data_IF_529861583546
#
_entry.id   IF_529861583546
#
_cell.length_a   1.000
_cell.length_b   1.000
_cell.length_c   1.000
_cell.angle_alpha   90.00
_cell.angle_beta   90.00
_cell.angle_gamma   90.00
#
_symmetry.space_group_name_H-M   'P 1'
#
loop_
_entity.id
_entity.type
_entity.pdbx_description
1 polymer ?
#
# COMPACT_ATOMS: atom_id res chain seq x y z
N UNK A 1 -73.35 -18.03 -3.59
CA UNK A 1 -72.11 -18.54 -3.72
C UNK A 1 -71.54 -17.04 -4.86
N UNK A 2 -70.79 -16.67 -4.46
CA UNK A 2 -70.77 -15.00 -5.51
C UNK A 2 -69.77 -14.97 -5.93
N UNK A 3 -69.81 -15.49 -7.98
CA UNK A 3 -68.73 -15.63 -8.14
C UNK A 3 -68.09 -14.55 -9.07
N UNK A 4 -68.16 -12.94 -7.79
CA UNK A 4 -66.74 -12.13 -8.26
C UNK A 4 -65.90 -12.02 -7.70
N UNK A 5 -65.38 -13.17 -6.53
CA UNK A 5 -64.09 -12.91 -5.65
C UNK A 5 -63.21 -13.49 -6.17
N UNK A 6 -63.02 -14.08 -7.63
CA UNK A 6 -62.19 -14.63 -8.02
C UNK A 6 -60.98 -14.45 -9.37
N UNK A 7 -61.71 -13.21 -9.89
CA UNK A 7 -60.86 -12.37 -10.89
C UNK A 7 -60.16 -11.38 -10.44
N UNK A 8 -60.32 -10.75 -9.40
CA UNK A 8 -59.43 -9.80 -8.56
C UNK A 8 -58.49 -10.49 -7.55
N UNK A 9 -58.55 -11.36 -7.48
CA UNK A 9 -57.37 -12.20 -6.41
C UNK A 9 -56.57 -12.48 -7.61
N UNK A 10 -57.11 -13.25 -8.57
CA UNK A 10 -55.99 -13.36 -9.73
C UNK A 10 -55.23 -12.20 -10.48
N UNK A 11 -55.88 -11.03 -10.73
CA UNK A 11 -55.73 -10.13 -11.28
C UNK A 11 -54.75 -9.24 -10.31
N UNK A 12 -54.70 -9.04 -8.79
CA UNK A 12 -54.05 -8.66 -8.13
C UNK A 12 -52.61 -9.74 -7.60
N UNK A 13 -52.42 -11.15 -7.85
CA UNK A 13 -51.92 -11.65 -7.81
C UNK A 13 -50.84 -11.98 -9.37
N UNK A 14 -51.69 -11.34 -10.18
CA UNK A 14 -51.28 -11.40 -11.65
C UNK A 14 -49.96 -10.05 -12.01
N UNK A 15 -50.61 -8.74 -10.78
CA UNK A 15 -50.16 -7.77 -10.82
C UNK A 15 -48.35 -8.03 -9.85
N UNK A 16 -48.78 -8.65 -8.53
CA UNK A 16 -48.06 -8.63 -7.88
C UNK A 16 -47.01 -9.76 -8.23
N UNK A 17 -47.07 -11.02 -9.06
CA UNK A 17 -46.24 -11.57 -9.71
C UNK A 17 -45.16 -10.47 -10.97
N UNK A 18 -45.96 -9.77 -11.79
CA UNK A 18 -45.40 -8.58 -12.36
C UNK A 18 -43.93 -7.76 -11.60
N UNK A 19 -44.97 -7.21 -10.49
CA UNK A 19 -43.79 -6.53 -9.42
C UNK A 19 -42.93 -6.97 -8.97
N UNK A 20 -42.94 -8.42 -8.71
CA UNK A 20 -41.78 -9.03 -8.36
C UNK A 20 -40.77 -9.41 -9.73
N UNK A 21 -41.39 -10.04 -10.99
CA UNK A 21 -40.00 -9.90 -12.09
C UNK A 21 -39.36 -8.59 -12.62
N UNK A 22 -40.62 -7.37 -12.42
CA UNK A 22 -39.70 -6.58 -12.95
C UNK A 22 -38.75 -5.60 -12.00
N UNK A 23 -38.91 -6.43 -10.83
CA UNK A 23 -38.14 -5.68 -9.85
C UNK A 23 -36.99 -6.77 -10.03
N UNK A 24 -36.58 -7.96 -10.12
CA UNK A 24 -35.54 -8.91 -10.45
C UNK A 24 -35.05 -8.46 -11.69
N UNK A 25 -35.74 -7.82 -12.66
CA UNK A 25 -34.88 -7.28 -13.90
C UNK A 25 -34.26 -5.32 -13.60
N UNK A 26 -34.77 -5.19 -12.99
CA UNK A 26 -34.21 -3.77 -12.76
C UNK A 26 -33.02 -3.99 -11.67
N UNK A 27 -32.97 -5.02 -10.62
CA UNK A 27 -31.94 -5.24 -9.69
C UNK A 27 -30.73 -5.94 -10.55
N UNK A 28 -30.90 -6.83 -11.47
CA UNK A 28 -30.04 -7.46 -12.30
C UNK A 28 -29.18 -6.29 -12.78
N UNK A 29 -29.99 -5.63 -13.89
CA UNK A 29 -29.04 -4.68 -15.28
C UNK A 29 -28.24 -3.68 -13.96
N UNK A 30 -28.95 -3.43 -13.01
CA UNK A 30 -28.12 -2.63 -11.54
C UNK A 30 -27.03 -2.88 -11.07
N UNK A 31 -26.87 -4.55 -10.97
CA UNK A 31 -25.56 -5.29 -10.95
C UNK A 31 -24.69 -5.48 -12.05
N UNK A 32 -25.32 -5.99 -13.09
CA UNK A 32 -24.52 -5.72 -14.04
C UNK A 32 -23.82 -4.47 -14.05
N UNK A 33 -24.54 -3.39 -14.56
CA UNK A 33 -23.98 -1.81 -14.36
C UNK A 33 -23.00 -1.48 -13.66
N UNK A 34 -23.32 -2.27 -12.54
CA UNK A 34 -22.10 -2.02 -10.84
C UNK A 34 -20.72 -2.62 -11.51
N UNK A 35 -20.91 -3.93 -11.79
CA UNK A 35 -20.22 -4.76 -12.09
C UNK A 35 -19.24 -4.17 -13.24
N UNK A 36 -19.71 -3.94 -14.48
CA UNK A 36 -19.10 -2.93 -15.70
C UNK A 36 -18.24 -1.79 -14.82
N UNK A 37 -19.12 -0.86 -13.82
CA UNK A 37 -17.91 0.27 -13.14
C UNK A 37 -17.03 0.24 -12.57
N UNK A 38 -17.15 -1.29 -11.60
CA UNK A 38 -15.67 -1.75 -10.91
C UNK A 38 -15.10 -2.59 -11.75
N UNK A 39 -15.23 -2.69 -13.14
CA UNK A 39 -14.35 -3.72 -13.58
C UNK A 39 -13.40 -2.54 -14.64
N UNK A 40 -14.23 -1.41 -14.84
CA UNK A 40 -13.56 0.06 -15.54
C UNK A 40 -12.75 0.46 -14.40
N UNK A 41 -13.20 0.91 -13.65
CA UNK A 41 -12.01 1.16 -12.36
C UNK A 41 -11.23 0.26 -11.62
N UNK A 42 -10.85 -0.87 -11.73
CA UNK A 42 -9.79 -1.60 -11.85
C UNK A 42 -8.94 -1.86 -12.98
N UNK A 43 -9.65 -1.67 -13.98
CA UNK A 43 -8.51 -1.50 -15.50
C UNK A 43 -7.84 -0.10 -15.22
N UNK A 44 -8.74 1.22 -14.98
CA UNK A 44 -8.19 2.47 -14.78
C UNK A 44 -6.43 2.32 -13.57
N UNK A 45 -6.85 1.41 -12.12
CA UNK A 45 -6.01 1.61 -11.50
C UNK A 45 -4.86 0.61 -11.87
N UNK A 46 -5.14 -0.38 -12.49
CA UNK A 46 -3.86 -1.33 -12.86
C UNK A 46 -2.96 -0.42 -13.89
N UNK A 47 -3.63 0.85 -15.07
CA UNK A 47 -3.04 1.17 -15.71
C UNK A 47 -2.28 2.37 -15.29
N UNK A 48 -2.48 2.65 -13.90
CA UNK A 48 -2.25 3.83 -13.31
C UNK A 48 -0.65 2.93 -12.39
N UNK A 49 -1.17 2.29 -11.93
CA UNK A 49 -0.06 1.05 -11.06
C UNK A 49 1.15 0.59 -12.56
N UNK A 50 0.73 0.88 -13.69
CA UNK A 50 1.61 0.15 -14.57
C UNK A 50 2.75 1.73 -14.76
N UNK A 51 2.03 3.00 -15.30
CA UNK A 51 2.69 4.01 -15.26
C UNK A 51 3.38 4.29 -14.04
N UNK A 52 3.02 4.16 -12.59
CA UNK A 52 3.70 4.35 -11.90
C UNK A 52 5.04 3.53 -11.24
N UNK A 53 5.02 2.27 -11.87
CA UNK A 53 5.95 1.36 -12.01
C UNK A 53 7.35 1.74 -12.84
N UNK A 54 7.01 2.35 -14.14
CA UNK A 54 7.66 2.45 -15.55
C UNK A 54 8.52 4.08 -14.51
N UNK A 55 7.66 4.68 -13.85
CA UNK A 55 8.42 5.98 -13.47
C UNK A 55 9.35 5.17 -12.56
N UNK A 56 9.02 4.63 -11.30
CA UNK A 56 10.00 3.91 -10.30
C UNK A 56 10.80 3.48 -11.08
N UNK A 57 11.30 2.85 -12.46
CA UNK A 57 12.23 2.26 -12.85
C UNK A 57 13.02 3.08 -13.65
N UNK A 58 12.63 4.13 -14.00
CA UNK A 58 13.33 5.41 -14.71
C UNK A 58 13.91 6.20 -13.71
N UNK A 59 13.35 6.40 -12.45
CA UNK A 59 13.68 7.35 -11.06
C UNK A 59 14.84 6.25 -10.56
N UNK A 60 14.73 4.73 -10.55
CA UNK A 60 15.75 3.91 -10.10
C UNK A 60 16.94 3.38 -10.85
N UNK A 61 16.97 3.78 -12.30
CA UNK A 61 17.98 4.03 -12.95
C UNK A 61 18.88 5.35 -13.07
N UNK A 62 18.17 6.44 -12.30
CA UNK A 62 18.90 7.61 -12.52
C UNK A 62 19.62 7.97 -11.11
N UNK A 63 18.94 6.70 -10.02
CA UNK A 63 19.82 6.58 -8.86
C UNK A 63 21.08 5.72 -8.72
N UNK A 64 21.04 4.63 -9.23
CA UNK A 64 21.99 4.00 -9.99
C UNK A 64 22.53 4.75 -10.64
N UNK A 65 23.05 5.35 -11.12
CA UNK A 65 23.82 6.06 -12.24
C UNK A 65 24.20 7.32 -11.43
N UNK A 66 23.73 7.96 -10.75
CA UNK A 66 23.90 8.81 -9.49
C UNK A 66 25.08 8.12 -8.06
N UNK A 67 24.72 6.92 -8.20
CA UNK A 67 25.48 5.87 -6.88
C UNK A 67 26.59 6.00 -7.45
N UNK A 68 27.28 5.52 -8.97
CA UNK A 68 28.22 5.59 -9.86
C UNK A 68 28.75 6.32 -9.77
N UNK A 69 28.35 7.86 -10.34
CA UNK A 69 28.93 8.78 -10.18
C UNK A 69 29.52 8.99 -9.08
N UNK A 70 28.97 9.10 -8.11
CA UNK A 70 29.41 9.42 -6.14
C UNK A 70 30.60 8.22 -5.86
N UNK A 71 30.57 7.21 -6.43
CA UNK A 71 31.79 6.00 -5.98
C UNK A 71 33.09 6.58 -7.12
N UNK A 72 33.14 6.77 -8.26
CA UNK A 72 33.52 7.84 -8.64
C UNK A 72 34.40 8.82 -8.33
N UNK A 73 33.70 9.84 -7.72
CA UNK A 73 34.00 10.80 -7.33
C UNK A 73 35.01 10.93 -5.76
N UNK A 74 34.59 9.92 -4.96
CA UNK A 74 34.76 9.72 -3.89
C UNK A 74 36.11 9.07 -4.33
N UNK A 75 36.62 8.22 -4.82
CA UNK A 75 37.39 7.38 -5.22
C UNK A 75 38.73 8.78 -5.64
N UNK A 76 38.44 9.69 -6.75
CA UNK A 76 39.28 11.10 -6.97
C UNK A 76 39.49 11.98 -6.02
N UNK A 77 38.32 12.12 -4.70
CA UNK A 77 38.60 12.28 -3.67
C UNK A 77 39.92 11.82 -3.17
N UNK A 78 39.86 10.81 -2.68
CA UNK A 78 40.66 10.12 -2.12
C UNK A 78 41.91 9.80 -2.28
N UNK A 79 42.27 9.50 -4.20
CA UNK A 79 43.43 10.38 -4.81
C UNK A 79 44.31 11.35 -4.34
N UNK A 80 43.13 12.55 -4.85
CA UNK A 80 43.58 13.80 -4.28
C UNK A 80 44.42 13.93 -3.07
N UNK A 81 43.79 13.83 -1.58
CA UNK A 81 44.05 13.22 -0.89
C UNK A 81 45.69 12.53 -0.50
N UNK A 82 46.29 11.24 -1.22
CA UNK A 82 46.77 10.71 -0.77
C UNK A 82 47.96 11.47 -1.61
N UNK A 83 47.65 12.10 -2.74
CA UNK A 83 48.87 12.70 -3.32
C UNK A 83 49.50 13.85 -3.47
N UNK A 84 48.23 14.64 -1.86
CA UNK A 84 49.27 15.82 -1.41
C UNK A 84 48.04 17.17 -2.20
N UNK A 85 47.10 16.81 -2.67
CA UNK A 85 46.02 18.04 -3.39
C UNK A 85 44.98 18.36 -2.44
N UNK A 86 45.29 19.04 -0.94
CA UNK A 86 43.83 19.32 -0.14
C UNK A 86 42.98 19.80 -0.84
N UNK A 87 43.48 21.18 -1.43
CA UNK A 87 42.79 21.92 -2.23
C UNK A 87 41.36 21.34 -3.25
N UNK A 88 41.74 20.28 -4.06
CA UNK A 88 41.30 19.63 -4.90
C UNK A 88 40.57 19.19 -3.97
N UNK A 89 41.34 18.02 -3.16
CA UNK A 89 40.32 17.52 -2.58
C UNK A 89 38.69 17.78 -1.91
N UNK A 90 38.88 19.17 -1.70
CA UNK A 90 37.77 19.94 -0.94
C UNK A 90 36.94 20.44 -2.09
N UNK A 91 37.21 20.21 -3.16
CA UNK A 91 36.31 20.77 -4.34
C UNK A 91 35.62 19.70 -4.78
N UNK A 92 36.42 18.27 -4.59
CA UNK A 92 35.42 16.98 -5.13
C UNK A 92 34.87 16.53 -4.27
N UNK A 93 35.18 17.47 -2.57
CA UNK A 93 34.06 16.87 -2.17
C UNK A 93 32.61 17.49 -1.67
N UNK A 94 32.74 19.46 -2.25
CA UNK A 94 32.08 19.80 -2.12
C UNK A 94 31.42 19.00 -3.50
N UNK A 95 31.39 18.86 -4.39
CA UNK A 95 30.69 18.38 -5.45
C UNK A 95 30.29 16.92 -5.08
N UNK A 96 30.80 16.28 -4.08
CA UNK A 96 30.08 14.53 -3.69
C UNK A 96 28.73 14.86 -2.62
N UNK A 97 28.97 16.31 -2.14
CA UNK A 97 27.87 16.87 -1.44
C UNK A 97 26.27 17.25 -1.88
N UNK A 98 26.76 18.34 -3.42
CA UNK A 98 26.13 17.47 -4.33
C UNK A 98 25.05 16.50 -4.84
N UNK A 99 25.91 15.93 -5.79
CA UNK A 99 25.56 14.88 -5.62
C UNK A 99 24.94 13.42 -5.00
N UNK A 100 25.07 13.78 -3.48
CA UNK A 100 24.98 12.87 -2.35
C UNK A 100 23.27 13.62 -2.19
N UNK A 101 23.10 14.82 -2.23
CA UNK A 101 21.66 15.76 -2.01
C UNK A 101 20.70 15.15 -3.10
N UNK A 102 21.28 14.92 -4.15
CA UNK A 102 20.44 14.72 -6.15
C UNK A 102 19.92 12.99 -5.66
N UNK A 103 20.98 12.10 -4.96
CA UNK A 103 21.01 10.84 -4.88
C UNK A 103 19.82 10.67 -3.59
N UNK A 104 19.71 11.39 -2.75
CA UNK A 104 18.92 11.38 -1.73
C UNK A 104 18.00 11.68 -1.75
N UNK A 105 17.69 12.33 -3.12
CA UNK A 105 16.33 13.15 -3.44
C UNK A 105 15.52 12.25 -4.14
N UNK A 106 16.31 11.08 -5.03
CA UNK A 106 15.80 10.23 -5.96
C UNK A 106 15.48 9.03 -4.75
N UNK A 107 15.95 8.60 -3.97
CA UNK A 107 16.24 7.45 -2.75
C UNK A 107 14.57 8.17 -2.45
N UNK A 108 13.94 9.18 -1.90
CA UNK A 108 12.84 9.11 -1.43
C UNK A 108 11.44 9.47 -2.11
N UNK A 109 12.36 9.61 -3.41
CA UNK A 109 10.77 9.86 -4.56
C UNK A 109 10.52 8.56 -4.92
N UNK A 110 11.71 7.16 -4.89
CA UNK A 110 11.48 6.17 -4.93
C UNK A 110 10.92 5.90 -3.63
N UNK A 111 10.76 5.95 -2.49
CA UNK A 111 10.12 5.57 -1.22
C UNK A 111 8.89 6.48 -1.69
N UNK A 112 8.35 7.04 -1.31
CA UNK A 112 6.85 7.89 -2.18
C UNK A 112 6.36 7.03 -3.28
N UNK A 113 7.34 6.84 -4.38
CA UNK A 113 6.73 5.63 -5.69
C UNK A 113 6.17 4.01 -5.19
N UNK A 114 7.03 3.68 -3.99
CA UNK A 114 6.57 2.63 -3.36
C UNK A 114 5.51 2.52 -2.47
N UNK A 115 5.33 4.06 -1.68
CA UNK A 115 3.68 3.92 -1.26
C UNK A 115 2.90 4.18 -1.57
N UNK A 116 3.22 4.70 -2.29
CA UNK A 116 1.67 5.28 -3.70
C UNK A 116 1.29 3.36 -4.26
N UNK A 117 2.52 2.83 -5.10
CA UNK A 117 2.18 1.60 -5.35
C UNK A 117 1.38 0.31 -4.41
N UNK A 118 2.02 0.40 -2.92
CA UNK A 118 1.15 -0.25 -1.93
C UNK A 118 -0.40 0.33 -1.76
N UNK A 119 -0.39 1.51 -2.02
CA UNK A 119 -2.06 1.89 -1.95
C UNK A 119 -2.57 1.19 -3.06
N UNK A 120 -2.22 1.66 -4.62
CA UNK A 120 -2.89 1.25 -5.94
C UNK A 120 -2.99 -0.39 -5.77
N UNK A 121 -1.86 -0.89 -5.35
CA UNK A 121 -1.86 -2.77 -5.22
C UNK A 121 -3.52 -3.00 -3.90
N UNK A 122 -3.90 -2.24 -2.53
CA UNK A 122 -4.93 -2.20 -1.83
C UNK A 122 -5.93 -2.40 -2.69
N UNK A 123 -5.72 -0.94 -2.99
CA UNK A 123 -7.42 -1.06 -3.98
C UNK A 123 -7.71 -1.71 -5.72
N UNK A 124 -6.71 -1.95 -5.66
CA UNK A 124 -7.03 -3.33 -6.87
C UNK A 124 -7.54 -4.79 -5.86
N UNK A 125 -7.01 -4.96 -5.15
CA UNK A 125 -7.36 -5.87 -4.32
C UNK A 125 -8.73 -5.91 -3.80
N UNK A 126 -9.01 -4.75 -3.16
CA UNK A 126 -10.14 -4.25 -2.75
C UNK A 126 -11.39 -4.37 -4.07
N UNK A 127 -10.77 -4.00 -4.96
CA UNK A 127 -12.07 -4.24 -6.25
C UNK A 127 -12.06 -5.42 -6.83
N UNK A 128 -10.87 -6.16 -6.62
CA UNK A 128 -11.62 -7.66 -7.26
C UNK A 128 -12.06 -8.68 -6.37
N UNK A 129 -11.68 -8.13 -5.00
CA UNK A 129 -12.79 -8.99 -4.24
C UNK A 129 -13.99 -8.45 -4.30
N UNK A 130 -14.77 -6.98 -4.27
CA UNK A 130 -15.97 -6.25 -4.89
C UNK A 130 -16.55 -6.83 -5.94
N UNK A 131 -15.73 -7.21 -7.44
CA UNK A 131 -16.38 -7.43 -8.27
C UNK A 131 -16.45 -9.06 -8.34
N UNK A 132 -15.84 -9.46 -7.55
CA UNK A 132 -16.43 -11.56 -7.18
C UNK A 132 -17.15 -11.20 -6.00
N UNK A 133 -17.60 -10.63 -5.23
CA UNK A 133 -19.08 -10.84 -4.65
C UNK A 133 -20.39 -10.41 -5.75
N UNK A 134 -19.92 -9.08 -6.27
CA UNK A 134 -21.04 -8.60 -7.36
C UNK A 134 -21.39 -9.78 -8.46
N UNK A 135 -20.64 -10.10 -9.02
CA UNK A 135 -20.64 -11.43 -9.81
C UNK A 135 -21.61 -12.59 -9.22
N UNK A 136 -20.84 -13.02 -7.80
CA UNK A 136 -21.85 -14.37 -7.03
C UNK A 136 -23.04 -13.64 -6.92
N UNK A 137 -23.44 -12.36 -6.36
CA UNK A 137 -24.74 -11.72 -6.46
C UNK A 137 -25.81 -11.72 -7.60
N UNK A 138 -24.96 -11.42 -8.96
CA UNK A 138 -25.62 -11.46 -10.00
C UNK A 138 -25.90 -13.23 -10.34
N UNK A 139 -25.35 -14.21 -10.14
CA UNK A 139 -25.27 -15.56 -10.26
C UNK A 139 -26.65 -15.85 -9.42
N UNK A 140 -26.85 -15.48 -8.38
CA UNK A 140 -27.56 -15.75 -7.56
C UNK A 140 -28.90 -15.47 -7.50
N UNK A 141 -28.94 -14.12 -8.00
CA UNK A 141 -30.19 -13.80 -8.70
C UNK A 141 -30.51 -14.02 -9.71
N UNK A 142 -29.67 -14.09 -10.66
CA UNK A 142 -30.53 -15.21 -12.04
C UNK A 142 -30.96 -16.58 -12.36
N UNK A 143 -30.71 -16.84 -10.76
CA UNK A 143 -30.76 -18.37 -10.50
C UNK A 143 -32.00 -18.81 -9.66
N UNK A 144 -32.38 -17.47 -9.09
CA UNK A 144 -33.51 -17.11 -8.60
C UNK A 144 -34.76 -16.73 -9.20
N UNK A 145 -34.20 -16.46 -10.68
CA UNK A 145 -35.64 -15.95 -11.41
C UNK A 145 -35.60 -16.90 -12.24
N UNK A 146 -34.65 -17.95 -12.49
CA UNK A 146 -34.87 -19.15 -13.46
C UNK A 146 -36.05 -20.11 -11.85
N UNK A 147 -35.76 -20.15 -11.29
CA UNK A 147 -36.62 -20.81 -10.49
C UNK A 147 -37.97 -20.58 -10.06
N UNK A 148 -38.07 -19.18 -10.19
CA UNK A 148 -39.12 -18.27 -10.34
C UNK A 148 -40.06 -18.89 -11.39
N UNK A 149 -39.51 -18.13 -12.91
CA UNK A 149 -39.79 -18.72 -13.71
C UNK A 149 -40.39 -19.98 -14.31
N UNK A 150 -39.40 -21.19 -13.51
CA UNK A 150 -39.83 -22.52 -13.43
C UNK A 150 -41.03 -22.74 -13.20
N UNK A 151 -40.97 -22.34 -12.22
CA UNK A 151 -42.59 -22.60 -10.98
C UNK A 151 -43.76 -21.69 -11.75
N UNK A 152 -43.60 -20.65 -12.32
CA UNK A 152 -44.58 -19.91 -12.94
C UNK A 152 -45.39 -21.03 -14.39
N UNK A 153 -43.83 -21.83 -14.97
CA UNK A 153 -44.14 -22.37 -16.07
C UNK A 153 -45.10 -24.06 -15.48
N UNK A 154 -44.68 -23.98 -14.46
CA UNK A 154 -45.26 -25.72 -13.74
C UNK A 154 -46.45 -24.84 -13.32
N UNK A 155 -47.01 -24.15 -12.76
CA UNK A 155 -48.15 -23.81 -12.06
C UNK A 155 -49.29 -23.36 -13.38
N UNK A 156 -48.68 -22.53 -14.59
CA UNK A 156 -49.08 -22.74 -15.84
C UNK A 156 -49.73 -23.93 -16.08
N UNK A 157 -49.04 -25.31 -16.38
CA UNK A 157 -49.29 -25.93 -16.57
C UNK A 157 -50.36 -26.96 -16.17
N UNK A 158 -50.50 -27.01 -14.78
CA UNK A 158 -51.45 -27.68 -13.85
C UNK A 158 -52.94 -26.59 -13.92
N UNK A 159 -52.47 -25.88 -14.27
CA UNK A 159 -54.30 -24.94 -14.55
C UNK A 159 -55.08 -25.53 -15.81
N UNK A 160 -54.49 -26.73 -16.50
CA UNK A 160 -55.20 -27.36 -17.65
C UNK A 160 -56.03 -28.74 -17.00
N UNK A 161 -55.01 -29.58 -16.40
CA UNK A 161 -55.86 -30.91 -15.91
C UNK A 161 -55.74 -30.83 -14.50
N UNK A 162 -56.77 -30.99 -13.85
CA UNK A 162 -57.69 -31.24 -12.34
C UNK A 162 -56.99 -31.98 -11.47
N UNK A 163 -56.22 -31.79 -10.27
CA UNK A 163 -56.02 -32.69 -9.12
C UNK A 163 -54.41 -32.31 -8.41
N UNK A 164 -54.39 -31.34 -6.84
CA UNK A 164 -54.88 -31.32 -6.05
C UNK A 164 -53.47 -32.05 -5.27
N UNK A 165 -53.13 -31.40 -4.57
CA UNK A 165 -52.70 -32.11 -2.80
C UNK A 165 -51.65 -30.79 -2.51
N UNK A 166 -51.60 -30.54 -1.02
CA UNK A 166 -51.07 -29.58 -0.34
C UNK A 166 -49.58 -29.17 -0.08
N UNK A 167 -49.42 -27.57 0.53
CA UNK A 167 -48.54 -27.46 1.01
C UNK A 167 -46.71 -27.57 0.24
N UNK A 168 -46.64 -26.82 -0.76
CA UNK A 168 -45.63 -25.66 -0.88
C UNK A 168 -44.98 -24.36 0.22
N UNK A 169 -46.42 -24.17 0.93
CA UNK A 169 -45.74 -23.44 2.12
C UNK A 169 -44.82 -23.40 3.32
N UNK A 170 -44.24 -25.13 3.41
CA UNK A 170 -43.26 -25.12 4.27
C UNK A 170 -41.43 -24.79 4.28
N UNK A 171 -41.55 -25.03 2.64
CA UNK A 171 -40.26 -23.90 2.40
C UNK A 171 -39.83 -23.43 2.41
N UNK A 172 -40.75 -21.83 2.65
CA UNK A 172 -40.62 -20.85 2.44
C UNK A 172 -40.21 -19.98 3.62
N UNK A 173 -40.56 -20.55 4.97
CA UNK A 173 -40.08 -20.31 6.49
C UNK A 173 -38.90 -20.95 6.49
N UNK A 174 -38.70 -22.00 6.06
CA UNK A 174 -37.58 -22.37 6.31
C UNK A 174 -35.93 -22.02 5.39
N UNK A 175 -36.01 -20.97 4.36
CA UNK A 175 -35.27 -20.50 3.47
C UNK A 175 -35.19 -18.81 4.33
N UNK A 176 -36.59 -18.41 4.70
CA UNK A 176 -36.22 -16.93 5.96
C UNK A 176 -35.60 -17.21 6.98
N UNK A 177 -36.00 -18.28 7.48
CA UNK A 177 -35.18 -18.30 8.87
C UNK A 177 -33.94 -18.55 8.78
N UNK A 178 -32.93 -18.99 7.63
CA UNK A 178 -31.79 -19.08 7.08
C UNK A 178 -30.91 -17.15 6.53
N UNK A 179 -32.29 -16.41 6.07
CA UNK A 179 -31.44 -15.13 5.45
C UNK A 179 -30.96 -14.25 6.92
N UNK A 180 -32.20 -15.02 8.05
CA UNK A 180 -31.92 -13.56 9.29
C UNK A 180 -30.78 -14.30 10.28
N UNK A 181 -30.42 -15.23 9.88
CA UNK A 181 -29.12 -15.61 10.87
C UNK A 181 -28.12 -15.32 10.12
N UNK A 182 -28.17 -14.68 9.34
CA UNK A 182 -26.69 -13.96 8.32
C UNK A 182 -26.64 -12.23 8.53
N UNK A 183 -27.65 -11.78 9.46
CA UNK A 183 -27.29 -10.16 9.55
C UNK A 183 -26.79 -9.85 10.66
N UNK A 184 -26.80 -10.64 11.40
CA UNK A 184 -26.02 -10.39 13.31
C UNK A 184 -24.41 -10.50 13.43
N UNK A 185 -23.81 -9.72 12.34
CA UNK A 185 -22.25 -9.86 12.93
C UNK A 185 -22.00 -7.90 11.72
N UNK A 186 -22.39 -7.52 12.68
CA UNK A 186 -21.41 -5.88 12.63
C UNK A 186 -21.35 -5.16 14.03
N UNK A 187 -20.18 -5.86 14.52
CA UNK A 187 -19.18 -5.46 15.45
C UNK A 187 -18.17 -4.63 14.87
N UNK A 188 -18.42 -3.06 15.27
CA UNK A 188 -17.03 -2.15 15.25
C UNK A 188 -16.30 -2.74 15.73
N UNK A 189 -14.85 -2.42 15.04
CA UNK A 189 -13.66 -1.80 15.59
C UNK A 189 -12.99 -1.07 14.46
N UNK A 190 -13.25 0.03 14.92
CA UNK A 190 -12.45 1.22 14.62
C UNK A 190 -11.16 1.20 15.32
N UNK A 191 -9.92 1.49 14.50
CA UNK A 191 -8.83 1.06 15.08
C UNK A 191 -7.82 2.53 14.33
N UNK A 192 -8.01 3.67 14.97
CA UNK A 192 -7.06 4.77 14.23
C UNK A 192 -5.33 4.18 14.09
N UNK A 193 -5.19 4.65 13.00
CA UNK A 193 -3.73 4.14 12.60
C UNK A 193 -2.97 6.02 13.04
N UNK A 194 -2.45 5.96 14.48
CA UNK A 194 -1.84 7.18 14.20
C UNK A 194 -0.39 7.21 14.13
N UNK A 195 0.17 8.37 13.60
CA UNK A 195 1.95 8.65 13.40
C UNK A 195 2.57 8.24 14.21
N UNK A 196 3.90 7.82 13.57
CA UNK A 196 4.93 6.68 14.38
C UNK A 196 5.55 7.16 15.24
N UNK A 197 5.49 7.52 16.70
CA UNK A 197 5.82 7.66 17.81
C UNK A 197 7.45 7.34 18.12
N UNK A 198 8.00 7.21 16.78
CA UNK A 198 9.82 6.71 17.02
C UNK A 198 10.50 8.18 16.98
N UNK A 199 10.04 9.09 16.06
CA UNK A 199 10.71 10.13 15.49
C UNK A 199 11.10 11.57 16.53
N UNK A 200 9.52 11.68 17.29
CA UNK A 200 9.70 12.36 18.49
C UNK A 200 10.51 11.87 19.91
N UNK A 201 10.88 10.53 20.11
CA UNK A 201 11.80 10.15 21.04
C UNK A 201 13.40 9.94 20.52
N UNK A 202 13.29 10.53 18.82
CA UNK A 202 14.82 10.82 18.49
C UNK A 202 15.21 12.22 19.10
N UNK A 203 13.73 12.86 18.72
CA UNK A 203 14.38 13.94 19.07
C UNK A 203 14.71 14.75 19.96
N UNK A 204 14.13 14.14 21.32
CA UNK A 204 14.07 14.53 22.80
C UNK A 204 15.50 13.48 23.46
N UNK A 205 15.94 13.03 22.72
CA UNK A 205 17.32 12.35 23.13
C UNK A 205 18.17 12.84 22.97
N UNK A 206 18.69 14.22 22.23
CA UNK A 206 20.02 15.27 22.08
C UNK A 206 21.28 14.81 21.47
N UNK A 207 20.82 13.59 20.30
CA UNK A 207 21.71 13.03 19.81
C UNK A 207 21.87 14.41 18.40
N UNK A 208 23.10 15.44 18.87
CA UNK A 208 23.27 16.44 18.19
C UNK A 208 24.07 15.82 17.05
N UNK A 209 22.83 16.34 15.61
CA UNK A 209 23.45 16.35 14.34
C UNK A 209 25.29 16.81 14.18
N UNK A 210 26.00 16.05 13.76
CA UNK A 210 27.07 17.37 13.28
C UNK A 210 27.03 18.03 12.50
N UNK A 211 28.37 19.43 12.78
CA UNK A 211 28.23 20.77 12.64
C UNK A 211 28.07 20.90 11.13
N UNK A 212 28.38 19.85 10.06
CA UNK A 212 28.11 20.49 8.84
C UNK A 212 27.97 19.07 8.09
N UNK A 213 26.92 19.07 7.37
CA UNK A 213 27.16 17.74 6.05
C UNK A 213 28.23 17.81 5.16
N UNK A 214 29.11 18.65 5.29
CA UNK A 214 30.45 18.49 3.98
C UNK A 214 31.38 17.94 5.62
N UNK A 215 31.96 18.37 6.77
CA UNK A 215 32.51 17.43 7.46
C UNK A 215 32.11 16.12 8.33
N UNK A 216 30.81 16.17 8.29
CA UNK A 216 30.37 14.77 8.09
C UNK A 216 30.70 13.54 7.39
N UNK A 217 30.62 13.79 5.92
CA UNK A 217 31.28 13.45 4.57
C UNK A 217 32.88 13.20 4.67
N UNK A 218 33.55 13.99 5.30
CA UNK A 218 34.91 13.64 5.06
C UNK A 218 35.42 12.62 6.85
N UNK A 219 34.86 13.01 7.35
CA UNK A 219 34.92 12.21 8.81
C UNK A 219 34.62 10.73 7.85
N UNK A 220 33.90 10.42 7.43
CA UNK A 220 32.87 9.14 7.07
C UNK A 220 34.42 8.52 6.24
N UNK A 221 34.22 9.72 5.20
CA UNK A 221 35.76 9.05 4.34
C UNK A 221 37.28 8.86 4.78
N UNK A 222 37.17 9.78 5.79
CA UNK A 222 38.50 9.53 6.86
C UNK A 222 38.70 8.22 7.45
N UNK A 223 37.92 7.90 8.31
CA UNK A 223 37.61 6.31 8.73
C UNK A 223 37.89 5.46 7.32
N UNK A 224 37.15 5.26 6.65
CA UNK A 224 37.18 4.32 5.62
C UNK A 224 38.27 4.66 4.67
N UNK A 225 39.14 5.49 4.76
CA UNK A 225 40.72 5.88 4.07
C UNK A 225 41.63 5.35 5.12
N UNK A 226 41.41 4.69 6.61
CA UNK A 226 42.55 4.47 7.61
C UNK A 226 43.53 5.12 8.28
N UNK A 227 43.34 6.40 7.83
CA UNK A 227 43.61 8.06 8.46
C UNK A 227 43.19 8.03 10.09
N UNK A 228 44.04 6.84 10.82
CA UNK A 228 43.80 7.16 11.79
C UNK A 228 44.95 7.99 12.64
N UNK A 229 44.61 9.33 13.14
CA UNK A 229 44.92 10.23 13.69
C UNK A 229 45.13 9.64 14.93
N UNK A 230 46.62 9.21 14.60
CA UNK A 230 47.36 8.86 16.09
C UNK A 230 47.08 9.93 17.26
N UNK A 231 46.22 9.60 18.72
CA UNK A 231 46.00 9.93 19.84
C UNK A 231 47.44 10.45 20.37
N UNK A 232 47.33 11.80 20.68
CA UNK A 232 48.26 12.41 21.23
C UNK A 232 48.90 11.69 22.70
N UNK A 233 50.53 11.24 22.35
CA UNK A 233 51.18 10.36 23.03
C UNK A 233 51.04 11.18 24.76
N UNK A 234 50.75 10.54 25.87
CA UNK A 234 51.22 10.62 27.18
C UNK A 234 52.50 10.87 27.10
N UNK A 235 53.01 12.16 27.27
CA UNK A 235 55.00 12.30 27.55
C UNK A 235 55.65 11.84 28.76
N UNK A 236 56.25 10.77 29.00
CA UNK A 236 56.75 10.53 29.79
C UNK A 236 57.10 11.36 31.01
N UNK A 237 57.26 11.73 32.13
CA UNK A 237 57.86 12.04 33.38
C UNK A 237 58.79 11.52 33.74
N UNK A 238 60.13 11.88 33.06
CA UNK A 238 61.39 11.77 33.39
C UNK A 238 61.93 12.71 34.26
N UNK A 239 61.90 12.55 35.56
CA UNK A 239 62.34 13.38 37.00
C UNK A 239 64.16 12.91 36.42
N UNK A 240 64.67 13.63 36.11
CA UNK A 240 66.41 13.55 36.09
C UNK A 240 66.52 14.75 36.15
N UNK A 241 66.51 15.31 37.35
CA UNK A 241 67.17 16.95 37.78
C UNK A 241 68.67 16.40 37.46
N UNK A 242 69.71 17.28 36.56
CA UNK A 242 71.23 17.41 37.19
C UNK A 242 71.61 18.21 38.46
N UNK A 243 72.34 17.78 39.14
CA UNK A 243 73.44 18.76 39.67
C UNK A 243 74.80 18.53 39.48
N UNK A 244 75.58 18.86 38.63
CA UNK A 244 76.83 18.83 38.31
C UNK A 244 77.48 20.03 38.55
N UNK A 245 77.85 20.27 39.89
CA UNK A 245 78.32 22.08 39.89
C UNK A 245 80.07 21.63 39.91
N UNK A 246 80.64 22.14 39.08
CA UNK A 246 82.23 22.13 39.17
C UNK A 246 83.02 22.21 40.49
N UNK A 247 84.29 21.52 40.33
CA UNK A 247 85.04 21.54 40.84
C UNK A 247 86.18 23.42 40.18
N UNK A 248 86.91 23.91 40.71
CA UNK A 248 88.71 23.31 41.18
C UNK A 248 88.94 24.25 42.86
N UNK A 249 90.10 23.08 43.33
CA UNK A 249 90.86 23.93 43.81
C UNK A 249 90.81 24.90 45.61
N UNK A 250 91.02 23.77 46.77
CA UNK A 250 91.87 24.57 47.77
C UNK A 250 92.19 23.45 48.38
#
# INVERSE_FOLDING_TARGET
MKPGSTFLGRLSAQIAGIGEIARGWNAGRELDDRIHRVDEELRTLRREMDVLKAQALTTRERRDALADKLLQRETQAMDALRTGHPALAREVAAAIVDLEAEHRAEQALLAANAKQAAGLQAMVRQGENTLRRLKHELDLLRASEAVASAEQAFAGSQAGEGAGIPTAIDSAELLRARQAAAQSDAALATGSAGPDPLDEKLRKAGIAQPASPVDAVLARLAEQAGVTARPPGRSGKRSGTAANKENPDE
#
